data_IF_535333057114
#
_entry.id   IF_535333057114
#
_cell.length_a   1.000
_cell.length_b   1.000
_cell.length_c   1.000
_cell.angle_alpha   90.00
_cell.angle_beta   90.00
_cell.angle_gamma   90.00
#
_symmetry.space_group_name_H-M   'P 1'
#
loop_
_entity.id
_entity.type
_entity.pdbx_description
1 polymer ?
#
# COMPACT_ATOMS: atom_id res chain seq x y z
N UNK A 1 6.16 18.61 5.27
CA UNK A 1 5.03 17.97 6.13
C UNK A 1 4.90 19.17 7.31
N UNK A 2 6.14 19.35 8.16
CA UNK A 2 6.06 20.47 9.62
C UNK A 2 5.79 21.44 8.70
N UNK A 3 6.22 22.26 7.95
CA UNK A 3 5.99 23.54 7.43
C UNK A 3 4.73 23.69 6.99
N UNK A 4 3.94 22.43 6.29
CA UNK A 4 2.70 22.88 5.88
C UNK A 4 1.45 22.83 7.19
N UNK A 5 1.82 22.00 8.05
CA UNK A 5 1.23 21.93 9.08
C UNK A 5 1.09 23.48 10.36
N UNK A 6 2.59 23.92 10.12
CA UNK A 6 2.70 24.90 10.92
C UNK A 6 2.17 26.24 10.04
N UNK A 7 1.98 26.44 8.72
CA UNK A 7 1.14 27.63 8.37
C UNK A 7 -0.73 26.95 8.15
N UNK A 8 -0.72 25.86 8.55
CA UNK A 8 -2.76 25.67 8.84
C UNK A 8 -2.74 26.01 10.02
N UNK A 9 -1.96 25.56 11.33
CA UNK A 9 -2.35 26.17 12.61
C UNK A 9 -2.38 27.95 12.60
N UNK A 10 -1.41 28.56 11.63
CA UNK A 10 -1.80 29.79 11.79
C UNK A 10 -2.75 30.19 10.86
N UNK A 11 -3.37 29.70 9.87
CA UNK A 11 -4.73 30.23 9.64
C UNK A 11 -5.84 30.35 10.06
N UNK A 12 -5.68 28.77 10.61
CA UNK A 12 -6.76 28.77 11.97
C UNK A 12 -6.74 29.81 13.44
N UNK A 13 -5.63 29.86 13.78
CA UNK A 13 -5.24 31.03 14.25
C UNK A 13 -5.92 32.31 14.16
N UNK A 14 -5.61 32.35 12.63
CA UNK A 14 -6.39 33.83 12.15
C UNK A 14 -8.04 33.95 12.39
N UNK A 15 -8.02 32.52 11.53
CA UNK A 15 -9.81 32.30 11.65
C UNK A 15 -10.42 32.78 12.97
N UNK A 16 -9.74 31.87 14.25
CA UNK A 16 -9.65 32.59 15.83
C UNK A 16 -10.90 33.92 16.03
N UNK A 17 -9.20 34.59 15.68
CA UNK A 17 -9.05 36.20 16.00
C UNK A 17 -10.16 36.71 15.12
N UNK A 18 -10.48 36.35 13.89
CA UNK A 18 -11.70 36.94 13.17
C UNK A 18 -13.25 36.97 13.13
N UNK A 19 -13.68 35.75 14.27
CA UNK A 19 -14.31 35.70 14.50
C UNK A 19 -14.64 35.26 16.57
N UNK A 20 -14.04 35.89 16.95
CA UNK A 20 -13.52 35.83 18.24
C UNK A 20 -13.65 34.95 19.35
N UNK A 21 -13.34 33.88 18.41
CA UNK A 21 -13.29 32.50 18.75
C UNK A 21 -12.06 31.89 19.36
N UNK A 22 -11.53 31.09 20.20
CA UNK A 22 -10.69 30.38 20.47
C UNK A 22 -10.58 29.24 19.80
N UNK A 23 -9.16 28.77 19.11
CA UNK A 23 -8.63 27.66 18.35
C UNK A 23 -7.57 26.79 19.41
N UNK A 24 -7.83 25.48 20.05
CA UNK A 24 -7.39 24.97 20.73
C UNK A 24 -7.08 23.55 19.09
N UNK A 25 -5.59 22.62 19.55
CA UNK A 25 -5.79 21.69 18.62
C UNK A 25 -4.93 20.75 19.77
N UNK A 26 -4.59 18.95 19.19
CA UNK A 26 -4.06 18.37 19.58
C UNK A 26 -3.64 17.52 18.67
N UNK A 27 -2.27 16.79 18.41
CA UNK A 27 -1.55 16.02 17.49
C UNK A 27 -1.55 14.94 17.63
N UNK A 28 -2.67 13.63 17.39
CA UNK A 28 -2.70 12.71 17.85
C UNK A 28 -1.72 11.74 16.92
N UNK A 29 -1.30 11.52 15.88
CA UNK A 29 -0.32 10.85 15.21
C UNK A 29 0.19 11.93 14.08
N UNK A 30 1.32 11.41 13.74
CA UNK A 30 2.55 11.58 13.01
C UNK A 30 3.27 10.75 12.64
N UNK A 31 3.30 10.26 11.45
CA UNK A 31 4.39 9.09 10.71
C UNK A 31 4.91 9.82 9.62
N UNK A 32 6.11 9.10 9.39
CA UNK A 32 7.11 9.46 7.89
C UNK A 32 6.60 8.99 7.07
N UNK A 33 7.19 8.94 5.48
CA UNK A 33 6.98 8.26 4.40
C UNK A 33 7.79 6.99 4.33
N UNK A 34 6.82 6.20 3.59
CA UNK A 34 7.95 4.52 3.80
C UNK A 34 8.68 4.50 2.50
N UNK A 35 10.02 3.94 3.27
CA UNK A 35 10.91 3.81 2.55
C UNK A 35 11.22 2.96 2.14
N UNK A 36 11.09 1.39 0.98
CA UNK A 36 11.20 0.75 0.22
C UNK A 36 12.66 0.06 0.41
N UNK A 37 12.74 -0.63 0.65
CA UNK A 37 13.77 -1.64 0.90
C UNK A 37 13.93 -2.71 -0.73
N UNK A 38 14.74 -2.55 -1.88
CA UNK A 38 14.48 -3.08 -3.40
C UNK A 38 15.08 -4.24 -2.78
N UNK A 39 16.20 -5.28 -1.94
CA UNK A 39 16.26 -6.43 -2.13
C UNK A 39 15.38 -6.90 -1.46
N UNK A 40 14.89 -6.44 -0.81
CA UNK A 40 13.40 -7.40 0.35
C UNK A 40 11.90 -7.37 -0.63
N UNK A 41 11.99 -6.69 -1.90
CA UNK A 41 11.02 -6.17 -2.85
C UNK A 41 11.57 -7.31 -3.87
N UNK A 42 12.29 -7.48 -4.32
CA UNK A 42 12.27 -8.23 -5.38
C UNK A 42 12.54 -9.93 -4.72
N UNK A 43 12.84 -9.99 -3.88
CA UNK A 43 12.46 -11.70 -3.20
C UNK A 43 10.66 -11.94 -3.13
N UNK A 44 10.07 -10.73 -2.66
CA UNK A 44 8.78 -10.57 -2.41
C UNK A 44 8.37 -10.96 -3.93
N UNK A 45 8.53 -9.75 -4.97
CA UNK A 45 7.91 -10.23 -6.38
C UNK A 45 8.60 -11.71 -6.47
N UNK A 46 9.35 -12.14 -6.74
CA UNK A 46 9.94 -13.30 -7.22
C UNK A 46 8.84 -14.50 -6.65
N UNK A 47 8.74 -14.82 -5.32
CA UNK A 47 8.23 -15.40 -4.46
C UNK A 47 6.49 -15.21 -4.42
N UNK A 48 5.62 -14.11 -5.11
CA UNK A 48 4.39 -14.02 -5.35
C UNK A 48 4.44 -14.44 -6.92
N UNK A 49 5.63 -14.64 -7.80
CA UNK A 49 5.52 -15.18 -9.24
C UNK A 49 5.49 -16.16 -8.67
N UNK A 50 6.39 -17.39 -8.29
CA UNK A 50 6.32 -18.38 -7.12
C UNK A 50 4.99 -19.30 -6.83
N UNK A 51 4.45 -18.43 -6.19
CA UNK A 51 3.08 -18.64 -4.97
C UNK A 51 1.72 -18.58 -6.36
N UNK A 52 1.82 -17.80 -7.59
CA UNK A 52 1.28 -17.26 -8.92
C UNK A 52 -0.12 -16.47 -8.31
N UNK A 53 -1.38 -16.52 -8.75
CA UNK A 53 -2.41 -15.70 -8.70
C UNK A 53 -3.30 -16.08 -7.68
N UNK A 54 -4.62 -15.37 -7.23
CA UNK A 54 -5.33 -16.35 -6.42
C UNK A 54 -6.45 -17.18 -7.92
N UNK A 55 -6.63 -18.14 -7.18
CA UNK A 55 -7.26 -19.15 -7.74
C UNK A 55 -9.15 -18.93 -8.10
N UNK A 56 -9.52 -17.81 -8.79
CA UNK A 56 -10.90 -17.36 -8.79
C UNK A 56 -11.72 -18.28 -9.15
N UNK A 57 -13.18 -18.47 -8.69
CA UNK A 57 -14.08 -19.09 -9.38
C UNK A 57 -14.93 -18.17 -10.05
N UNK A 58 -16.11 -19.28 -10.54
CA UNK A 58 -17.43 -18.35 -11.09
C UNK A 58 -17.92 -17.56 -10.29
N UNK A 59 -18.05 -17.74 -9.19
CA UNK A 59 -18.79 -16.95 -7.99
C UNK A 59 -17.75 -15.49 -7.82
N UNK A 60 -17.05 -15.97 -8.15
CA UNK A 60 -15.86 -14.87 -7.16
C UNK A 60 -16.03 -13.35 -8.69
N UNK A 61 -15.91 -14.29 -9.75
CA UNK A 61 -16.14 -13.70 -10.53
C UNK A 61 -17.51 -12.73 -10.95
N UNK A 62 -18.68 -13.18 -10.55
CA UNK A 62 -20.17 -12.90 -10.11
C UNK A 62 -19.60 -12.20 -9.28
N UNK A 63 -19.44 -11.89 -7.98
CA UNK A 63 -19.49 -11.19 -6.99
C UNK A 63 -18.82 -9.97 -7.58
N UNK A 64 -17.12 -9.76 -8.11
CA UNK A 64 -16.45 -8.85 -8.70
C UNK A 64 -17.30 -8.29 -9.61
N UNK A 65 -18.30 -8.77 -10.23
CA UNK A 65 -19.44 -8.06 -11.48
C UNK A 65 -20.32 -7.56 -10.67
N UNK A 66 -21.11 -7.94 -9.96
CA UNK A 66 -22.08 -7.36 -9.07
C UNK A 66 -21.40 -6.09 -8.24
N UNK A 67 -19.99 -6.04 -7.48
CA UNK A 67 -19.97 -4.61 -7.21
C UNK A 67 -19.37 -3.61 -7.92
N UNK A 68 -18.82 -4.53 -9.14
CA UNK A 68 -18.72 -3.29 -10.01
C UNK A 68 -19.59 -2.38 -10.73
N UNK A 69 -21.00 -2.91 -11.03
CA UNK A 69 -22.27 -2.15 -11.25
C UNK A 69 -22.19 -1.28 -10.67
N UNK A 70 -21.87 -0.69 -8.77
CA UNK A 70 -21.89 0.18 -8.22
C UNK A 70 -21.07 1.03 -8.12
N UNK A 71 -20.10 0.87 -9.16
CA UNK A 71 -18.72 2.27 -9.06
C UNK A 71 -19.12 2.92 -10.56
N UNK A 72 -19.17 3.92 -10.63
CA UNK A 72 -19.15 4.63 -12.03
C UNK A 72 -17.42 4.40 -12.76
N UNK A 73 -17.95 4.19 -14.21
CA UNK A 73 -16.74 4.18 -14.84
C UNK A 73 -15.83 4.74 -15.27
N UNK A 74 -16.25 6.46 -14.53
CA UNK A 74 -14.87 7.28 -14.41
C UNK A 74 -13.77 6.89 -13.33
N UNK A 75 -14.49 6.68 -12.24
CA UNK A 75 -13.35 5.75 -10.93
C UNK A 75 -12.67 4.48 -11.62
N UNK A 76 -13.28 3.63 -11.88
CA UNK A 76 -12.31 2.39 -12.57
C UNK A 76 -11.01 3.05 -13.77
N UNK A 77 -11.37 4.05 -14.92
CA UNK A 77 -10.84 4.79 -15.77
C UNK A 77 -9.15 5.09 -14.55
N UNK A 78 -9.59 6.13 -13.66
CA UNK A 78 -8.09 6.12 -12.73
C UNK A 78 -7.50 5.18 -12.31
N UNK A 79 -8.13 4.27 -11.42
CA UNK A 79 -7.36 2.77 -11.08
C UNK A 79 -6.27 1.92 -12.08
N UNK A 80 -6.93 2.67 -13.18
CA UNK A 80 -6.13 1.66 -14.58
C UNK A 80 -4.88 2.22 -14.70
N UNK A 81 -4.55 3.31 -14.72
CA UNK A 81 -2.84 4.52 -14.30
C UNK A 81 -2.07 3.61 -13.52
N UNK A 82 -2.93 3.33 -12.44
CA UNK A 82 -1.66 3.16 -11.66
C UNK A 82 -1.31 1.49 -11.23
N UNK A 83 -2.18 0.19 -11.98
CA UNK A 83 -1.97 -0.87 -12.03
C UNK A 83 -1.50 -0.92 -13.68
N UNK A 84 0.01 -1.72 -13.11
CA UNK A 84 1.08 -2.03 -14.85
C UNK A 84 0.46 -3.81 -14.98
N UNK A 85 0.05 -4.47 -16.32
CA UNK A 85 -0.16 -5.59 -16.35
C UNK A 85 -0.16 -5.64 -18.17
N UNK A 86 -0.24 -7.26 -18.41
CA UNK A 86 -0.24 -7.48 -19.71
C UNK A 86 -1.82 -7.59 -20.28
N UNK A 87 -2.58 -7.09 -19.84
CA UNK A 87 -4.09 -7.06 -19.77
C UNK A 87 -4.71 -6.25 -19.90
N UNK A 88 -5.83 -5.96 -20.50
CA UNK A 88 -6.40 -4.09 -20.48
C UNK A 88 -7.35 -3.98 -20.07
N UNK A 89 -6.60 -3.73 -18.23
CA UNK A 89 -7.48 -3.55 -17.44
C UNK A 89 -8.72 -2.94 -17.54
N UNK A 90 -9.08 -2.06 -17.60
CA UNK A 90 -10.19 -1.44 -18.62
C UNK A 90 -11.63 -2.45 -18.84
N UNK A 91 -11.13 -3.58 -19.31
CA UNK A 91 -12.24 -4.50 -19.68
C UNK A 91 -12.32 -5.22 -18.00
N UNK A 92 -11.36 -5.47 -17.16
CA UNK A 92 -11.91 -6.40 -16.35
C UNK A 92 -12.01 -5.95 -14.94
N UNK A 93 -13.14 -6.83 -14.25
CA UNK A 93 -13.41 -6.33 -12.76
C UNK A 93 -12.81 -6.74 -11.87
N UNK A 94 -11.81 -7.89 -12.24
CA UNK A 94 -10.66 -8.53 -11.15
C UNK A 94 -9.53 -8.33 -11.73
N UNK A 95 -8.66 -8.03 -11.03
CA UNK A 95 -7.29 -8.07 -11.24
C UNK A 95 -6.43 -9.78 -11.33
N UNK A 96 -6.01 -10.69 -11.98
CA UNK A 96 -5.41 -11.72 -11.84
C UNK A 96 -4.31 -12.06 -12.41
N UNK A 97 -3.12 -11.04 -12.79
CA UNK A 97 -2.02 -11.05 -12.81
C UNK A 97 -1.16 -10.56 -11.65
N UNK A 98 0.12 -11.58 -11.10
CA UNK A 98 1.07 -10.85 -10.80
C UNK A 98 2.07 -9.95 -11.48
N UNK A 99 1.76 -8.68 -11.42
CA UNK A 99 2.52 -7.61 -12.08
C UNK A 99 4.13 -7.35 -11.44
N UNK A 100 5.10 -6.90 -12.03
CA UNK A 100 6.12 -5.95 -11.71
C UNK A 100 5.96 -4.93 -11.58
N UNK A 101 6.25 -4.97 -10.51
CA UNK A 101 6.49 -3.53 -10.17
C UNK A 101 5.83 -2.73 -10.11
N UNK A 102 4.42 -2.50 -9.61
CA UNK A 102 3.42 -1.86 -9.60
C UNK A 102 3.92 -0.55 -8.79
N UNK A 103 4.84 -0.13 -8.16
CA UNK A 103 5.24 0.99 -7.16
C UNK A 103 6.95 1.52 -7.25
N UNK A 104 7.13 1.91 -8.91
CA UNK A 104 8.42 2.39 -9.31
C UNK A 104 8.81 3.58 -8.20
N UNK A 105 10.27 3.84 -8.13
CA UNK A 105 10.61 4.76 -7.14
C UNK A 105 10.49 5.97 -7.35
N UNK A 106 9.55 6.40 -8.76
CA UNK A 106 9.30 7.82 -9.11
C UNK A 106 7.56 7.68 -9.00
N UNK A 107 7.19 7.21 -8.72
CA UNK A 107 5.71 7.18 -8.32
C UNK A 107 5.47 7.65 -6.62
N UNK A 108 5.49 8.59 -6.39
CA UNK A 108 4.66 8.87 -4.48
C UNK A 108 3.38 8.99 -4.28
N UNK A 109 2.84 7.90 -3.83
CA UNK A 109 1.40 7.31 -3.93
C UNK A 109 1.33 7.99 -2.50
N UNK A 110 0.14 8.78 -2.25
CA UNK A 110 -0.60 9.58 -1.35
C UNK A 110 -1.27 8.84 -0.63
N UNK A 111 -0.18 7.57 0.62
CA UNK A 111 -1.17 7.18 1.50
C UNK A 111 -0.77 7.24 3.17
N UNK A 112 -1.12 7.34 4.06
CA UNK A 112 -0.54 7.62 5.54
C UNK A 112 -0.53 5.64 6.13
N UNK A 113 0.75 5.78 6.40
CA UNK A 113 0.68 4.10 6.90
C UNK A 113 1.48 4.35 7.71
N UNK A 114 1.38 3.69 9.43
CA UNK A 114 2.77 3.56 10.39
C UNK A 114 3.85 2.45 9.70
N UNK A 115 3.74 1.54 9.15
CA UNK A 115 4.53 1.00 8.36
C UNK A 115 6.02 2.20 8.23
N UNK A 116 5.40 3.29 7.58
CA UNK A 116 6.82 4.44 7.32
C UNK A 116 7.93 4.47 7.98
N UNK A 117 7.39 4.56 9.43
CA UNK A 117 8.56 4.55 10.73
C UNK A 117 9.15 3.72 11.22
N UNK A 118 8.69 2.23 10.57
CA UNK A 118 9.27 0.85 10.66
C UNK A 118 10.24 1.13 9.89
N UNK A 119 10.46 1.34 8.64
CA UNK A 119 10.63 1.28 7.50
C UNK A 119 12.48 2.11 7.35
N UNK A 120 12.21 3.68 8.65
CA UNK A 120 13.43 4.34 8.85
C UNK A 120 14.54 3.35 10.15
N UNK A 121 14.03 1.96 10.19
CA UNK A 121 14.40 1.64 11.06
C UNK A 121 15.08 -0.26 11.22
N UNK A 122 14.02 -1.29 10.23
CA UNK A 122 14.28 -1.93 9.42
C UNK A 122 14.41 -2.10 7.79
N UNK A 123 15.06 -2.87 7.14
CA UNK A 123 14.64 -3.04 6.26
C UNK A 123 12.89 -3.89 5.98
N UNK A 124 12.85 -2.86 4.90
CA UNK A 124 11.13 -3.37 5.30
C UNK A 124 10.50 -3.42 3.51
N UNK A 125 9.66 -4.22 3.18
CA UNK A 125 8.99 -4.72 1.94
C UNK A 125 7.52 -4.66 1.98
N UNK A 126 6.89 -4.22 1.18
CA UNK A 126 5.50 -4.47 0.43
C UNK A 126 4.70 -5.48 -0.27
N UNK A 127 3.56 -5.89 -0.06
CA UNK A 127 2.99 -6.37 -1.61
C UNK A 127 1.72 -5.87 -1.39
N UNK A 128 1.21 -6.21 -2.34
CA UNK A 128 -0.83 -6.14 -2.54
C UNK A 128 -0.91 -6.99 -3.39
N UNK A 129 -2.44 -7.38 -3.14
CA UNK A 129 -3.19 -8.46 -3.16
C UNK A 129 -4.51 -8.12 -3.74
N UNK A 130 -5.48 -8.52 -4.72
CA UNK A 130 -6.56 -8.13 -4.92
C UNK A 130 -7.24 -8.26 -4.25
N UNK A 131 -7.78 -7.51 -3.23
CA UNK A 131 -8.98 -7.83 -1.95
C UNK A 131 -10.19 -7.28 -2.72
N UNK A 132 -10.86 -6.36 -3.45
CA UNK A 132 -11.80 -5.95 -4.64
C UNK A 132 -11.63 -6.08 -5.70
N UNK A 133 -12.67 -5.49 -6.05
CA UNK A 133 -12.62 -5.16 -7.90
C UNK A 133 -12.48 -4.25 -8.13
N UNK A 134 -11.75 -4.07 -9.32
CA UNK A 134 -11.17 -2.95 -9.78
C UNK A 134 -11.45 -1.05 -9.55
N UNK A 135 -11.29 -0.47 -9.47
CA UNK A 135 -12.01 0.90 -9.43
C UNK A 135 -12.67 0.59 -7.95
N UNK A 136 -12.91 0.25 -7.11
CA UNK A 136 -13.15 0.50 -5.79
C UNK A 136 -12.45 0.64 -4.97
N UNK A 137 -12.93 2.02 -4.23
CA UNK A 137 -11.53 2.85 -3.23
C UNK A 137 -11.90 1.89 -1.87
N UNK A 138 -11.08 2.25 -1.27
CA UNK A 138 -10.38 1.71 0.08
C UNK A 138 -11.66 2.60 0.96
N UNK A 139 -11.88 2.12 2.58
CA UNK A 139 -13.01 2.94 3.19
C UNK A 139 -14.45 2.87 2.58
N UNK A 140 -15.10 2.17 1.41
CA UNK A 140 -16.06 2.06 1.46
C UNK A 140 -16.83 0.35 1.58
N UNK A 141 -18.40 0.38 1.87
CA UNK A 141 -18.86 -0.52 1.41
C UNK A 141 -18.56 -2.00 1.16
N UNK A 142 -17.84 -1.48 -0.37
CA UNK A 142 -17.67 -2.36 -1.16
C UNK A 142 -16.53 -3.05 -0.74
N UNK A 143 -15.59 -2.37 -0.50
CA UNK A 143 -14.20 -3.05 -0.41
C UNK A 143 -14.45 -3.81 1.27
N UNK A 144 -15.19 -3.28 1.96
CA UNK A 144 -15.74 -4.12 3.21
C UNK A 144 -16.31 -5.22 2.62
N UNK A 145 -17.31 -5.01 1.82
CA UNK A 145 -17.68 -6.62 1.87
C UNK A 145 -16.83 -7.54 0.82
N UNK A 146 -15.60 -7.42 0.09
CA UNK A 146 -15.02 -7.89 -0.95
C UNK A 146 -13.89 -8.32 0.14
N UNK A 147 -13.61 -7.46 1.14
CA UNK A 147 -12.89 -9.07 2.47
C UNK A 147 -13.20 -9.20 3.26
N UNK A 148 -14.73 -9.46 3.33
CA UNK A 148 -15.35 -10.67 3.70
C UNK A 148 -15.82 -11.52 2.91
N UNK A 149 -15.34 -11.65 1.69
CA UNK A 149 -15.75 -12.51 0.98
C UNK A 149 -14.80 -14.07 0.58
N UNK A 150 -15.02 -14.87 -0.49
CA UNK A 150 -14.34 -15.99 -0.35
C UNK A 150 -13.46 -15.29 -1.43
N UNK A 151 -13.36 -14.42 -2.06
CA UNK A 151 -11.99 -13.38 -2.92
C UNK A 151 -11.48 -12.75 -1.90
N UNK A 152 -11.90 -12.50 -1.21
CA UNK A 152 -11.20 -11.79 -0.03
C UNK A 152 -9.64 -12.57 0.74
N UNK A 153 -10.66 -13.66 1.25
CA UNK A 153 -10.11 -14.57 1.73
C UNK A 153 -9.20 -15.27 0.87
N UNK A 154 -8.70 -15.53 -0.45
CA UNK A 154 -8.18 -15.79 -0.99
C UNK A 154 -6.91 -15.45 -1.81
N UNK A 155 -7.50 -13.82 -1.47
CA UNK A 155 -6.17 -12.55 -1.55
C UNK A 155 -5.25 -12.59 0.20
N UNK A 156 -5.59 -12.95 0.91
CA UNK A 156 -5.60 -13.12 2.25
C UNK A 156 -4.13 -14.64 2.27
N UNK A 157 -4.63 -15.58 1.85
CA UNK A 157 -3.89 -16.78 1.73
C UNK A 157 -2.88 -16.79 0.48
N UNK A 158 -2.86 -15.83 -0.60
CA UNK A 158 -1.83 -15.32 -1.66
C UNK A 158 -0.63 -14.61 -0.66
N UNK A 159 -1.03 -13.34 0.17
CA UNK A 159 -0.33 -12.68 0.67
C UNK A 159 0.40 -13.06 1.48
N UNK A 160 -0.19 -14.55 2.72
CA UNK A 160 0.66 -15.38 3.50
C UNK A 160 1.30 -16.03 3.19
N UNK A 161 0.86 -16.95 1.76
CA UNK A 161 2.10 -17.73 1.32
C UNK A 161 3.38 -16.95 0.65
N UNK A 162 3.35 -15.66 0.11
CA UNK A 162 3.95 -15.15 -0.90
C UNK A 162 4.85 -14.60 0.47
N UNK A 163 4.69 -13.95 1.57
CA UNK A 163 5.48 -13.57 2.82
C UNK A 163 6.06 -14.73 3.37
N UNK A 164 5.21 -16.04 3.50
CA UNK A 164 6.08 -17.32 4.57
C UNK A 164 7.39 -17.67 3.66
N UNK A 165 7.15 -17.87 2.19
CA UNK A 165 8.18 -18.34 1.20
C UNK A 165 9.20 -17.55 1.43
N UNK A 166 9.25 -15.92 1.04
CA UNK A 166 10.10 -15.09 1.86
C UNK A 166 10.64 -14.84 2.93
N UNK A 167 9.91 -14.98 3.70
CA UNK A 167 10.31 -15.25 5.37
C UNK A 167 11.46 -16.01 5.04
N UNK A 168 11.09 -17.77 4.69
CA UNK A 168 12.03 -18.35 4.40
C UNK A 168 13.40 -18.35 3.41
N UNK A 169 13.63 -17.74 2.53
CA UNK A 169 14.57 -16.89 1.34
C UNK A 169 15.73 -16.45 2.46
N UNK A 170 15.04 -15.31 3.18
CA UNK A 170 15.62 -14.32 4.29
C UNK A 170 16.28 -15.21 5.29
N UNK A 171 15.92 -16.34 5.71
CA UNK A 171 16.37 -16.82 7.20
C UNK A 171 17.11 -17.91 6.43
N UNK A 172 17.20 -18.25 5.10
CA UNK A 172 18.28 -18.94 4.68
C UNK A 172 19.68 -18.36 4.17
N UNK A 173 19.45 -17.10 4.13
CA UNK A 173 20.50 -16.46 3.45
C UNK A 173 20.94 -15.70 4.33
N UNK A 174 22.02 -14.91 5.16
CA UNK A 174 22.63 -14.13 5.75
C UNK A 174 23.19 -12.74 4.99
N UNK A 175 23.40 -13.22 3.79
CA UNK A 175 23.96 -12.18 2.61
C UNK A 175 22.60 -11.66 2.17
N UNK A 176 21.80 -11.94 2.13
CA UNK A 176 20.54 -10.94 1.83
C UNK A 176 19.95 -10.08 2.73
N UNK A 177 20.04 -10.39 4.10
CA UNK A 177 20.12 -10.04 5.33
C UNK A 177 21.26 -8.69 5.10
N UNK A 178 22.56 -8.96 5.17
CA UNK A 178 23.40 -7.80 4.91
C UNK A 178 22.97 -6.99 3.78
N UNK A 179 22.72 -7.26 2.78
CA UNK A 179 22.56 -6.88 1.77
C UNK A 179 21.60 -5.41 2.09
N UNK A 180 20.96 -6.23 2.42
CA UNK A 180 19.27 -5.38 2.95
C UNK A 180 19.01 -4.15 3.60
N UNK A 181 19.78 -4.40 4.90
CA UNK A 181 20.83 -3.40 6.02
C UNK A 181 21.81 -2.71 5.77
N UNK A 182 21.99 -3.16 4.76
CA UNK A 182 23.40 -1.80 3.89
C UNK A 182 22.72 -1.14 2.87
N UNK A 183 21.69 -1.45 1.99
CA UNK A 183 20.63 -0.70 1.56
C UNK A 183 20.04 0.29 2.33
N UNK A 184 19.38 -0.02 3.71
CA UNK A 184 19.04 0.91 4.31
C UNK A 184 19.73 1.81 5.25
N UNK A 185 20.72 1.59 5.58
CA UNK A 185 21.94 2.19 6.00
C UNK A 185 22.31 3.43 4.91
N UNK A 186 22.56 2.98 3.55
CA UNK A 186 22.87 3.91 2.44
C UNK A 186 22.04 5.07 2.07
N UNK A 187 20.49 4.34 2.26
CA UNK A 187 19.54 5.03 2.11
C UNK A 187 19.12 6.52 3.02
N UNK A 188 19.44 6.22 4.44
CA UNK A 188 19.36 6.53 5.22
C UNK A 188 20.05 7.90 5.57
N UNK A 189 21.61 7.41 5.37
CA UNK A 189 22.35 7.91 5.66
C UNK A 189 22.79 8.35 7.11
N UNK A 190 22.80 9.72 7.40
CA UNK A 190 23.08 10.36 8.48
C UNK A 190 22.05 10.43 9.57
N UNK A 191 20.70 10.29 9.29
CA UNK A 191 19.52 10.58 9.99
C UNK A 191 19.37 9.89 11.18
N UNK A 192 18.63 10.53 11.92
CA UNK A 192 18.39 9.47 13.30
C UNK A 192 16.98 9.36 13.51
N UNK A 193 16.13 8.58 13.67
CA UNK A 193 14.93 8.11 13.70
C UNK A 193 14.80 8.76 15.06
N UNK A 194 13.62 9.34 14.76
CA UNK A 194 12.71 9.95 16.40
C UNK A 194 11.51 10.19 15.93
N UNK A 195 10.54 9.37 16.69
CA UNK A 195 8.98 9.58 16.63
C UNK A 195 8.79 11.21 16.55
N UNK A 196 7.67 11.98 15.62
CA UNK A 196 7.16 12.52 15.52
C UNK A 196 6.17 13.31 16.67
N UNK A 197 6.12 12.78 17.38
CA UNK A 197 5.20 13.04 18.77
C UNK A 197 5.98 12.12 19.62
#
# INVERSE_FOLDING_TARGET
VRDVFGRIVDIAKGAALMTGTIMEYDIISGVYDYIPNTILTDILSQNMKLVGVQNYNEDDYYFADKLAETVSIDKRSSVSSVLSGNKDITKMNLHDEVTDDTFTHNNCISLSLDIGDVSYIIPTAQCSCSVWPIGISAHTWQSCASAGSDMGFKAMLLASKSISCSINDVMLDELVINKAKKELKDTVGSFEYTPII
#
